data_IF_535644939921
#
_entry.id   IF_535644939921
#
_cell.length_a   1.000
_cell.length_b   1.000
_cell.length_c   1.000
_cell.angle_alpha   90.00
_cell.angle_beta   90.00
_cell.angle_gamma   90.00
#
_symmetry.space_group_name_H-M   'P 1'
#
loop_
_entity.id
_entity.type
_entity.pdbx_description
1 polymer ?
#
# COMPACT_ATOMS: atom_id res chain seq x y z
N UNK A 1 15.86 -12.02 4.76
CA UNK A 1 15.30 -13.31 3.99
C UNK A 1 14.36 -12.53 3.34
N UNK A 2 14.03 -12.97 1.82
CA UNK A 2 13.40 -12.73 0.51
C UNK A 2 11.86 -12.94 0.83
N UNK A 3 11.38 -13.04 2.40
CA UNK A 3 10.33 -13.20 2.77
C UNK A 3 9.41 -12.09 2.75
N UNK A 4 10.28 -10.94 2.81
CA UNK A 4 9.54 -9.72 3.05
C UNK A 4 9.40 -8.89 1.93
N UNK A 5 9.97 -9.00 0.54
CA UNK A 5 10.44 -8.64 -0.85
C UNK A 5 8.49 -8.89 -1.12
N UNK A 6 7.68 -8.07 -1.19
CA UNK A 6 6.59 -7.86 -1.80
C UNK A 6 6.05 -6.77 -2.61
N UNK A 7 5.04 -6.94 -3.58
CA UNK A 7 4.75 -5.69 -4.40
C UNK A 7 3.61 -4.86 -3.86
N UNK A 8 3.68 -3.95 -4.32
CA UNK A 8 2.51 -2.67 -3.85
C UNK A 8 0.75 -3.32 -4.07
N UNK A 9 0.21 -3.17 -3.70
CA UNK A 9 -1.36 -3.60 -3.78
C UNK A 9 -1.91 -2.25 -4.71
N UNK A 10 -1.56 -0.86 -5.02
CA UNK A 10 -1.73 -0.24 -5.67
C UNK A 10 -1.63 -0.67 -6.93
N UNK A 11 -2.77 -0.79 -8.01
CA UNK A 11 -3.00 -1.19 -9.23
C UNK A 11 -1.91 -0.22 -10.22
N UNK A 12 -1.56 0.36 -9.94
CA UNK A 12 -0.90 1.31 -10.81
C UNK A 12 0.59 1.81 -10.74
N UNK A 13 0.76 1.43 -9.44
CA UNK A 13 2.34 1.36 -8.69
C UNK A 13 2.95 0.52 -9.51
N UNK A 14 2.78 -1.05 -9.21
CA UNK A 14 3.41 -2.39 -9.82
C UNK A 14 4.93 -2.47 -9.20
N UNK A 15 5.51 -1.37 -8.02
CA UNK A 15 6.68 -1.45 -7.51
C UNK A 15 6.63 -2.62 -6.69
N UNK A 16 8.12 -3.28 -6.37
CA UNK A 16 8.45 -4.10 -5.38
C UNK A 16 9.21 -3.27 -3.95
N UNK A 17 8.57 -3.59 -2.73
CA UNK A 17 9.09 -3.01 -1.43
C UNK A 17 9.28 -4.11 -0.13
N UNK A 18 10.81 -3.92 0.52
CA UNK A 18 10.81 -5.01 1.69
C UNK A 18 9.90 -4.13 2.53
N UNK A 19 8.83 -5.42 3.15
CA UNK A 19 8.19 -5.10 4.02
C UNK A 19 8.60 -5.09 5.75
N UNK A 20 9.26 -3.52 6.20
CA UNK A 20 9.93 -2.92 7.16
C UNK A 20 8.97 -3.14 8.59
N UNK A 21 7.61 -3.46 8.52
CA UNK A 21 6.66 -3.24 9.45
C UNK A 21 6.77 -4.88 10.61
N UNK A 22 6.92 -4.44 12.10
CA UNK A 22 6.91 -5.57 12.85
C UNK A 22 6.47 -7.06 12.62
N UNK A 23 4.96 -6.71 12.23
CA UNK A 23 3.84 -8.10 11.77
C UNK A 23 3.77 -8.48 10.66
N UNK A 24 4.82 -8.19 9.49
CA UNK A 24 5.01 -8.08 8.21
C UNK A 24 3.99 -7.44 7.30
N UNK A 25 2.86 -6.90 7.86
CA UNK A 25 1.69 -6.31 7.82
C UNK A 25 1.50 -5.11 6.55
N UNK A 26 3.19 -4.80 5.71
CA UNK A 26 3.45 -3.78 4.86
C UNK A 26 2.66 -3.95 3.60
N UNK A 27 1.52 -3.51 2.66
CA UNK A 27 0.95 -3.50 2.12
C UNK A 27 1.46 -3.18 0.79
N UNK A 28 2.25 -1.58 0.83
CA UNK A 28 2.39 -0.36 -0.02
C UNK A 28 3.58 -0.20 0.28
N UNK A 29 4.07 0.26 -0.89
CA UNK A 29 5.72 0.87 -1.20
C UNK A 29 6.03 1.81 -0.68
N UNK A 30 5.20 2.85 -0.12
CA UNK A 30 5.10 3.79 0.80
C UNK A 30 3.67 4.16 1.12
N UNK A 31 3.73 4.46 2.49
CA UNK A 31 2.39 4.93 3.01
C UNK A 31 2.28 5.88 2.94
N UNK A 32 3.17 7.24 3.18
CA UNK A 32 2.74 8.55 2.15
C UNK A 32 2.31 8.57 0.88
N UNK A 33 3.06 8.14 -0.33
CA UNK A 33 2.12 7.71 -1.78
C UNK A 33 0.57 7.33 -1.63
N UNK A 34 1.62 5.75 -1.64
CA UNK A 34 0.20 4.93 -2.24
C UNK A 34 -0.61 4.23 -1.41
N UNK A 35 -0.07 4.06 0.14
CA UNK A 35 -1.16 4.25 1.37
C UNK A 35 -2.55 5.40 1.00
N UNK A 36 -1.62 6.55 0.93
CA UNK A 36 -2.61 7.86 1.10
C UNK A 36 -3.54 7.72 -0.11
N UNK A 37 -2.92 7.52 -1.31
CA UNK A 37 -3.68 7.77 -2.25
C UNK A 37 -5.01 6.80 -2.03
N UNK A 38 -4.57 5.44 -1.80
CA UNK A 38 -6.30 4.40 -1.92
C UNK A 38 -6.90 4.25 -0.67
N UNK A 39 -6.44 5.25 0.34
CA UNK A 39 -6.98 5.59 1.48
C UNK A 39 -8.43 6.67 0.96
N UNK A 40 -7.47 7.95 0.11
CA UNK A 40 -8.21 9.04 -0.34
C UNK A 40 -9.07 8.53 -0.98
N UNK A 41 -9.15 7.19 -2.01
CA UNK A 41 -10.04 6.75 -2.49
C UNK A 41 -10.69 6.17 -2.12
N UNK A 42 -10.91 5.45 -0.82
CA UNK A 42 -11.85 4.39 -1.23
C UNK A 42 -12.27 5.31 0.07
N UNK A 43 -12.14 6.83 1.07
CA UNK A 43 -12.92 7.48 1.57
C UNK A 43 -13.41 8.07 0.72
N UNK A 44 -13.51 8.79 -0.28
CA UNK A 44 -14.14 9.56 -1.40
C UNK A 44 -15.46 8.62 -1.74
N UNK A 45 -15.04 7.30 -2.05
CA UNK A 45 -16.18 6.19 -2.65
C UNK A 45 -17.10 5.85 -1.32
N UNK A 46 -17.12 6.10 0.02
CA UNK A 46 -17.80 6.28 1.15
C UNK A 46 -18.53 7.50 1.38
N UNK A 47 -18.42 8.38 0.75
CA UNK A 47 -18.76 10.09 1.18
C UNK A 47 -19.45 10.53 -0.14
N UNK A 48 -19.39 9.79 -1.46
CA UNK A 48 -20.09 10.33 -2.69
C UNK A 48 -21.08 9.20 -3.00
N UNK A 49 -22.33 9.12 -2.04
CA UNK A 49 -22.96 8.71 -1.90
C UNK A 49 -24.27 9.28 -1.17
#
# INVERSE_FOLDING_TARGET
TWERLKICRNDVCRWAFYDASKNRSGVWCSMAVCGSRIKARSWRKRHSA
#
